data_IF_555224879374
#
_entry.id   IF_555224879374
#
_cell.length_a   1.000
_cell.length_b   1.000
_cell.length_c   1.000
_cell.angle_alpha   90.00
_cell.angle_beta   90.00
_cell.angle_gamma   90.00
#
_symmetry.space_group_name_H-M   'P 1'
#
loop_
_entity.id
_entity.type
_entity.pdbx_description
1 polymer ?
#
# COMPACT_ATOMS: atom_id res chain seq x y z
N UNK A 1 47.86 -6.40 -11.75
CA UNK A 1 49.26 -6.17 -11.77
C UNK A 1 49.49 -4.51 -11.55
N UNK A 2 50.00 -4.32 -10.76
CA UNK A 2 50.05 -4.20 -9.42
C UNK A 2 50.95 -2.52 -8.45
N UNK A 3 49.92 -2.13 -8.04
CA UNK A 3 50.30 -0.79 -7.29
C UNK A 3 50.41 -1.18 -5.59
N UNK A 4 51.27 -0.98 -4.87
CA UNK A 4 51.87 -1.40 -3.69
C UNK A 4 51.34 -0.31 -3.07
N UNK A 5 50.26 -0.18 -1.50
CA UNK A 5 50.55 0.62 -0.43
C UNK A 5 50.56 -0.29 0.94
N UNK A 6 51.64 -0.57 1.36
CA UNK A 6 52.35 0.07 2.48
C UNK A 6 51.73 0.25 4.23
N UNK A 7 52.23 -0.66 4.68
CA UNK A 7 51.64 -0.87 5.97
C UNK A 7 52.44 0.24 7.36
N UNK A 8 51.56 0.80 8.09
CA UNK A 8 52.58 0.85 9.36
C UNK A 8 51.98 -0.01 10.54
N UNK A 9 53.66 -0.71 10.84
CA UNK A 9 52.65 -1.31 12.04
C UNK A 9 52.75 -0.34 13.59
N UNK A 10 52.11 -0.83 14.34
CA UNK A 10 52.56 -0.38 15.92
C UNK A 10 51.74 -1.40 16.62
N UNK A 11 53.30 -1.58 17.56
CA UNK A 11 52.43 -2.37 18.64
C UNK A 11 52.19 -1.96 20.20
N UNK A 12 51.40 -2.65 20.91
CA UNK A 12 51.25 -2.46 22.27
C UNK A 12 50.26 -3.14 22.85
N UNK A 13 50.53 -3.77 23.31
CA UNK A 13 50.14 -4.73 24.94
C UNK A 13 48.40 -5.03 24.64
N UNK A 14 48.17 -6.43 24.55
CA UNK A 14 47.67 -7.17 25.90
C UNK A 14 47.65 -6.89 27.42
N UNK A 15 47.26 -7.58 28.34
CA UNK A 15 45.99 -8.27 28.47
C UNK A 15 45.60 -7.76 29.68
N UNK A 16 44.29 -8.63 29.80
CA UNK A 16 42.84 -8.57 31.37
C UNK A 16 41.71 -8.25 31.07
N UNK A 17 41.18 -9.68 32.00
CA UNK A 17 39.26 -8.73 32.19
C UNK A 17 38.46 -9.72 31.33
N UNK A 18 38.12 -11.44 31.07
CA UNK A 18 37.39 -11.94 30.99
C UNK A 18 36.60 -12.23 32.42
N UNK A 19 35.51 -11.06 32.73
CA UNK A 19 34.40 -11.50 33.46
C UNK A 19 33.33 -11.95 32.72
N UNK A 20 33.19 -13.16 32.65
CA UNK A 20 31.84 -13.90 32.75
C UNK A 20 31.05 -13.57 33.57
N UNK A 21 29.88 -12.62 32.94
CA UNK A 21 28.60 -12.39 34.02
C UNK A 21 27.43 -13.14 33.27
N UNK A 22 26.95 -14.01 33.85
CA UNK A 22 25.44 -14.82 33.63
C UNK A 22 24.54 -14.37 33.19
N UNK A 23 23.42 -14.01 32.23
CA UNK A 23 22.18 -13.30 31.74
C UNK A 23 21.38 -13.73 33.15
N UNK A 24 21.25 -13.20 33.80
CA UNK A 24 19.66 -13.71 34.88
C UNK A 24 18.58 -13.73 33.89
N UNK A 25 18.01 -14.95 34.00
CA UNK A 25 16.82 -15.35 33.24
C UNK A 25 15.78 -15.32 33.86
N UNK A 26 15.48 -14.16 34.79
CA UNK A 26 13.73 -13.56 35.59
C UNK A 26 12.90 -12.43 34.43
N UNK A 27 12.96 -13.20 33.42
CA UNK A 27 11.34 -12.64 32.68
C UNK A 27 10.14 -13.13 33.77
N UNK A 28 9.91 -11.84 33.58
CA UNK A 28 8.65 -11.68 34.53
C UNK A 28 7.46 -12.21 33.71
N UNK A 29 6.49 -12.64 33.91
CA UNK A 29 4.80 -13.27 32.56
C UNK A 29 4.76 -11.84 31.89
N UNK A 30 4.46 -11.78 31.06
CA UNK A 30 3.80 -10.70 30.15
C UNK A 30 2.40 -11.20 30.01
N UNK A 31 1.76 -10.09 30.28
CA UNK A 31 0.07 -9.80 30.13
C UNK A 31 -0.68 -10.14 29.31
N UNK A 32 -1.76 -11.13 29.05
CA UNK A 32 -2.82 -11.06 28.06
C UNK A 32 -2.38 -10.06 26.70
N UNK A 33 -2.09 -11.13 25.95
CA UNK A 33 -2.63 -10.57 24.67
C UNK A 33 -4.07 -11.93 24.12
N UNK A 34 -4.93 -11.60 24.78
CA UNK A 34 -6.37 -12.23 24.34
C UNK A 34 -7.04 -11.38 23.26
N UNK A 35 -6.70 -11.74 21.91
CA UNK A 35 -8.03 -11.68 20.98
C UNK A 35 -7.87 -10.44 20.36
N UNK A 36 -8.82 -10.37 19.53
CA UNK A 36 -9.83 -9.80 18.30
C UNK A 36 -9.12 -8.32 17.69
N UNK A 37 -8.96 -9.11 16.63
CA UNK A 37 -9.63 -8.81 15.63
C UNK A 37 -9.68 -9.89 14.53
N UNK A 38 -10.59 -10.40 14.52
CA UNK A 38 -11.44 -11.27 13.97
C UNK A 38 -11.91 -10.03 12.87
N UNK A 39 -11.50 -9.57 11.88
CA UNK A 39 -11.99 -8.54 11.27
C UNK A 39 -12.98 -9.13 9.85
N UNK A 40 -14.18 -9.55 10.13
CA UNK A 40 -15.61 -9.89 9.53
C UNK A 40 -14.95 -8.75 7.96
N UNK A 41 -14.63 -9.39 7.11
CA UNK A 41 -14.94 -9.23 5.67
C UNK A 41 -16.47 -9.43 5.86
N UNK A 42 -17.24 -8.67 6.31
CA UNK A 42 -18.75 -9.29 6.16
C UNK A 42 -18.87 -8.81 4.17
N UNK A 43 -19.38 -9.77 3.92
CA UNK A 43 -20.00 -9.44 2.60
C UNK A 43 -21.19 -8.49 2.47
N UNK A 44 -20.74 -7.36 2.57
CA UNK A 44 -21.12 -6.45 2.66
C UNK A 44 -21.96 -5.96 0.90
N UNK A 45 -23.01 -6.17 0.73
CA UNK A 45 -23.98 -6.30 -0.53
C UNK A 45 -23.27 -5.25 -1.58
N UNK A 46 -23.01 -5.53 -2.86
CA UNK A 46 -22.56 -5.10 -4.29
C UNK A 46 -23.72 -3.95 -4.22
N UNK A 47 -24.34 -2.94 -3.40
CA UNK A 47 -25.40 -2.09 -4.03
C UNK A 47 -24.48 -1.03 -4.23
N UNK A 48 -23.48 -0.82 -4.68
CA UNK A 48 -22.44 0.65 -5.18
C UNK A 48 -23.11 0.85 -6.71
N UNK A 49 -24.46 1.22 -6.51
CA UNK A 49 -24.48 2.23 -7.35
C UNK A 49 -23.33 3.24 -7.27
N UNK A 50 -22.31 3.84 -8.50
CA UNK A 50 -21.06 4.78 -8.14
C UNK A 50 -22.20 6.47 -8.05
N UNK A 51 -22.17 6.50 -6.85
CA UNK A 51 -23.00 8.04 -6.18
C UNK A 51 -21.26 8.96 -6.67
N UNK A 52 -21.65 9.63 -7.42
CA UNK A 52 -20.12 10.79 -7.60
C UNK A 52 -19.60 11.12 -6.63
N UNK A 53 -18.50 10.22 -6.05
CA UNK A 53 -17.42 10.78 -4.54
C UNK A 53 -16.31 11.92 -5.04
N UNK A 54 -17.05 13.37 -4.93
CA UNK A 54 -16.61 14.48 -4.94
C UNK A 54 -15.87 14.92 -3.68
N UNK A 55 -15.49 13.75 -2.94
CA UNK A 55 -14.91 14.13 -1.70
C UNK A 55 -13.85 13.47 -1.27
N UNK A 56 -12.77 13.98 -0.66
CA UNK A 56 -11.42 13.09 -1.18
C UNK A 56 -11.32 12.30 0.10
N UNK A 57 -12.32 12.63 1.38
CA UNK A 57 -11.90 12.01 2.81
C UNK A 57 -13.01 10.54 2.55
N UNK A 58 -14.39 10.58 1.80
CA UNK A 58 -14.83 9.61 1.33
C UNK A 58 -14.22 8.81 0.37
N UNK A 59 -13.74 9.07 -0.61
CA UNK A 59 -12.88 8.45 -1.76
C UNK A 59 -11.98 7.43 -0.50
N UNK A 60 -11.11 8.27 0.24
CA UNK A 60 -9.90 7.50 1.05
C UNK A 60 -10.76 6.24 1.66
N UNK A 61 -11.88 6.89 3.09
CA UNK A 61 -13.14 5.99 3.55
C UNK A 61 -13.42 4.70 2.67
N UNK A 62 -13.70 4.75 1.82
CA UNK A 62 -14.59 4.03 1.05
C UNK A 62 -13.05 2.70 0.52
N UNK A 63 -11.80 3.35 0.21
CA UNK A 63 -10.89 2.80 -0.66
C UNK A 63 -9.93 1.91 0.33
N UNK A 64 -9.95 2.65 1.84
CA UNK A 64 -9.46 1.83 2.52
C UNK A 64 -10.25 0.72 3.53
N UNK A 65 -11.51 0.85 3.52
CA UNK A 65 -13.19 -0.15 3.27
C UNK A 65 -12.04 -1.86 3.13
N UNK A 66 -12.22 -1.67 1.76
CA UNK A 66 -11.76 -2.54 0.88
C UNK A 66 -10.26 -3.09 0.21
N UNK A 67 -9.56 -2.15 0.22
CA UNK A 67 -8.10 -2.18 0.24
C UNK A 67 -6.96 -2.07 1.48
N UNK A 68 -7.62 -1.95 2.48
CA UNK A 68 -7.04 -1.20 3.94
C UNK A 68 -6.33 -0.33 3.57
N UNK A 69 -6.51 0.92 4.98
CA UNK A 69 -5.64 1.89 4.73
C UNK A 69 -4.26 2.01 4.05
N UNK A 70 -3.18 1.35 4.42
CA UNK A 70 -2.00 1.40 3.84
C UNK A 70 -1.69 1.70 2.27
N UNK A 71 -2.49 0.51 1.43
CA UNK A 71 -2.97 0.57 0.45
C UNK A 71 -3.19 2.08 -0.56
N UNK A 72 -4.82 2.45 0.71
CA UNK A 72 -5.43 3.25 0.11
C UNK A 72 -4.74 4.28 -0.28
N UNK A 73 -4.07 4.95 1.03
CA UNK A 73 -2.72 6.01 1.16
C UNK A 73 -1.62 5.99 0.43
N UNK A 74 -1.43 4.74 -0.18
CA UNK A 74 -0.68 4.70 -0.81
C UNK A 74 -0.97 4.80 -2.69
N UNK A 75 -2.42 4.52 -3.11
CA UNK A 75 -2.34 4.79 -4.24
C UNK A 75 -3.12 6.13 -4.06
N UNK A 76 -3.58 7.06 -3.32
CA UNK A 76 -3.28 8.88 -2.97
C UNK A 76 -2.59 9.46 -3.65
N UNK A 77 -1.21 8.39 -3.78
CA UNK A 77 -0.13 9.23 -4.00
C UNK A 77 1.08 10.09 -2.89
N UNK A 78 -0.05 10.44 -1.64
CA UNK A 78 0.54 10.69 -0.27
C UNK A 78 2.22 9.81 0.28
N UNK A 79 3.18 10.67 0.40
CA UNK A 79 3.96 10.41 1.18
C UNK A 79 3.61 9.51 2.23
N UNK A 80 2.25 9.77 3.06
CA UNK A 80 2.26 9.51 4.24
C UNK A 80 0.73 9.56 4.69
N UNK A 81 -0.03 9.31 5.93
CA UNK A 81 -1.31 9.92 6.26
C UNK A 81 -0.78 11.65 6.79
N UNK A 82 -0.40 12.01 7.39
CA UNK A 82 -0.42 13.61 7.58
C UNK A 82 -0.54 14.33 6.68
N UNK A 83 0.09 14.07 5.71
CA UNK A 83 0.08 14.88 3.84
C UNK A 83 -1.77 14.13 3.68
N UNK A 84 -2.10 13.70 3.69
CA UNK A 84 -3.81 13.18 3.42
C UNK A 84 -4.58 13.77 3.94
N UNK A 85 -4.51 13.83 5.15
CA UNK A 85 -5.21 14.47 6.38
C UNK A 85 -5.00 16.37 5.77
N UNK A 86 -3.82 16.64 5.33
CA UNK A 86 -3.73 18.11 5.50
C UNK A 86 -4.47 18.92 3.29
N UNK A 87 -4.29 17.41 2.83
CA UNK A 87 -5.07 17.79 1.63
C UNK A 87 -6.67 17.60 2.09
N UNK A 88 -7.14 16.60 2.76
CA UNK A 88 -8.57 16.42 3.55
C UNK A 88 -8.74 18.05 3.68
N UNK A 89 -8.14 18.87 4.75
CA UNK A 89 -8.53 19.95 5.47
C UNK A 89 -8.13 20.75 4.78
N UNK A 90 -7.48 20.89 3.56
CA UNK A 90 -7.22 22.21 2.46
C UNK A 90 -8.25 21.98 1.70
N UNK A 91 -9.40 21.05 0.89
CA UNK A 91 -10.37 21.11 0.48
C UNK A 91 -9.84 20.67 -1.35
N UNK A 92 -10.43 20.79 -2.02
CA UNK A 92 -10.38 20.23 -3.51
C UNK A 92 -9.66 21.78 -4.14
N UNK A 93 -9.49 22.94 -3.42
CA UNK A 93 -8.80 23.87 -4.32
C UNK A 93 -6.70 23.41 -4.76
N UNK A 94 -6.54 22.27 -4.35
CA UNK A 94 -5.04 21.45 -4.72
C UNK A 94 -5.53 21.02 -5.20
N UNK A 95 -4.36 21.09 -6.22
CA UNK A 95 -3.98 20.05 -7.58
C UNK A 95 -3.98 18.92 -6.97
N UNK A 96 -3.13 18.67 -5.77
CA UNK A 96 -2.55 17.43 -5.34
C UNK A 96 -3.90 16.54 -4.82
N UNK A 97 -4.98 17.38 -4.15
CA UNK A 97 -6.18 16.58 -3.62
C UNK A 97 -6.73 16.27 -4.83
N UNK A 98 -6.92 16.90 -5.80
CA UNK A 98 -7.79 16.46 -7.49
C UNK A 98 -7.33 15.01 -8.20
N UNK A 99 -5.98 15.11 -8.28
CA UNK A 99 -4.99 14.35 -8.49
C UNK A 99 -5.02 13.02 -7.61
N UNK A 100 -5.43 13.16 -6.39
CA UNK A 100 -5.61 11.93 -5.11
C UNK A 100 -7.12 11.38 -5.40
N UNK A 101 -7.85 12.55 -5.54
CA UNK A 101 -9.46 11.77 -5.54
C UNK A 101 -9.60 11.10 -6.92
N UNK A 102 -9.29 11.13 -8.22
CA UNK A 102 -8.70 10.66 -9.48
C UNK A 102 -8.50 9.30 -9.08
N UNK A 103 -7.29 8.87 -8.65
CA UNK A 103 -6.20 7.87 -8.46
C UNK A 103 -7.37 6.75 -7.74
N UNK A 104 -7.97 7.71 -6.13
CA UNK A 104 -9.00 6.95 -5.59
C UNK A 104 -10.03 6.59 -6.11
N UNK A 105 -10.74 7.25 -6.88
CA UNK A 105 -11.76 6.66 -7.56
C UNK A 105 -11.97 6.06 -8.75
N UNK A 106 -10.34 5.81 -9.23
CA UNK A 106 -10.04 4.93 -10.22
C UNK A 106 -10.06 3.19 -9.51
N UNK A 107 -9.34 3.47 -8.03
CA UNK A 107 -9.18 2.40 -7.25
C UNK A 107 -10.56 1.77 -7.07
N UNK A 108 -11.52 2.49 -6.59
CA UNK A 108 -12.73 1.99 -6.70
C UNK A 108 -13.49 1.62 -7.61
N UNK A 109 -13.39 1.87 -8.49
CA UNK A 109 -14.08 1.80 -10.25
C UNK A 109 -13.21 0.65 -10.67
N UNK A 110 -12.08 0.08 -10.06
CA UNK A 110 -11.16 -1.48 -10.03
C UNK A 110 -11.78 -2.35 -9.05
N UNK A 111 -12.36 -2.01 -8.09
CA UNK A 111 -13.01 -3.26 -6.54
C UNK A 111 -14.16 -3.39 -7.50
N UNK A 112 -15.13 -2.48 -8.17
CA UNK A 112 -16.34 -2.61 -8.84
C UNK A 112 -16.26 -3.43 -9.82
N UNK A 113 -15.22 -3.48 -11.31
CA UNK A 113 -14.78 -4.21 -11.94
C UNK A 113 -14.77 -5.99 -11.75
N UNK A 114 -14.31 -6.01 -10.41
CA UNK A 114 -13.96 -7.50 -9.84
C UNK A 114 -15.11 -7.73 -9.01
N UNK A 115 -15.67 -6.74 -8.24
CA UNK A 115 -17.39 -7.07 -7.83
C UNK A 115 -18.18 -7.90 -8.69
N UNK A 116 -18.29 -7.03 -9.57
CA UNK A 116 -18.89 -7.07 -10.95
C UNK A 116 -19.10 -8.60 -11.34
N UNK A 117 -18.20 -9.25 -11.24
CA UNK A 117 -17.84 -10.95 -11.16
C UNK A 117 -17.48 -11.61 -10.23
N UNK A 118 -18.45 -11.23 -9.14
CA UNK A 118 -17.90 -11.59 -7.92
C UNK A 118 -16.76 -12.21 -7.06
N UNK A 119 -15.87 -10.91 -7.46
CA UNK A 119 -14.49 -11.56 -7.38
C UNK A 119 -13.70 -10.31 -6.65
N UNK A 120 -14.40 -9.49 -5.65
CA UNK A 120 -14.16 -8.26 -4.89
C UNK A 120 -12.42 -8.71 -4.17
N UNK A 121 -12.25 -9.83 -3.60
CA UNK A 121 -11.31 -10.24 -2.55
C UNK A 121 -9.88 -10.29 -3.78
N UNK A 122 -9.96 -10.15 -4.72
CA UNK A 122 -9.27 -10.43 -5.67
C UNK A 122 -8.67 -8.89 -6.64
N UNK A 123 -9.44 -7.92 -6.32
CA UNK A 123 -9.06 -6.65 -6.82
C UNK A 123 -7.92 -6.47 -5.78
N UNK A 124 -7.47 -6.39 -4.59
CA UNK A 124 -6.39 -6.04 -3.84
C UNK A 124 -5.50 -7.05 -4.32
N UNK A 125 -5.35 -8.29 -4.34
CA UNK A 125 -4.45 -8.87 -4.69
C UNK A 125 -4.02 -8.62 -6.61
N UNK A 126 -4.39 -8.16 -7.45
CA UNK A 126 -4.27 -7.53 -8.63
C UNK A 126 -3.78 -6.42 -8.41
N UNK A 127 -4.02 -6.00 -7.82
CA UNK A 127 -3.36 -4.48 -7.57
C UNK A 127 -2.15 -4.08 -6.87
N UNK A 128 -1.60 -5.51 -6.38
CA UNK A 128 -0.58 -5.56 -5.75
C UNK A 128 0.43 -6.38 -6.88
N UNK A 129 -0.01 -7.04 -7.28
CA UNK A 129 0.28 -7.91 -8.43
C UNK A 129 1.46 -7.02 -9.48
N UNK A 130 3.29 -7.73 -9.40
CA UNK A 130 3.59 -7.02 -10.12
C UNK A 130 3.63 -8.25 -11.94
N UNK A 131 3.00 -7.20 -12.64
CA UNK A 131 2.81 -7.54 -13.70
C UNK A 131 3.96 -7.29 -14.71
N UNK A 132 4.31 -8.34 -15.32
CA UNK A 132 5.54 -8.39 -16.70
C UNK A 132 5.18 -7.16 -17.55
N UNK A 133 4.03 -7.59 -18.14
CA UNK A 133 3.06 -6.20 -19.22
C UNK A 133 3.17 -5.18 -19.19
N UNK A 134 3.74 -4.81 -17.56
CA UNK A 134 3.40 -3.27 -16.94
C UNK A 134 4.59 -2.95 -16.70
N UNK A 135 6.04 -3.25 -17.96
CA UNK A 135 7.34 -2.95 -17.37
C UNK A 135 7.66 -3.16 -15.69
N UNK A 136 7.31 -4.36 -15.21
CA UNK A 136 7.37 -4.72 -14.30
C UNK A 136 7.10 -3.85 -12.91
N UNK A 137 5.97 -3.07 -13.13
CA UNK A 137 5.40 -2.11 -12.39
C UNK A 137 3.95 -2.70 -11.79
N UNK A 138 3.04 -2.32 -10.01
CA UNK A 138 1.59 -3.22 -10.21
C UNK A 138 1.13 -1.83 -10.29
N UNK A 139 0.01 -2.75 -10.72
CA UNK A 139 -1.31 -1.14 -10.55
C UNK A 139 -1.43 -0.11 -10.05
N UNK A 140 -1.20 -0.81 -8.98
CA UNK A 140 -1.11 0.54 -7.76
C UNK A 140 0.01 1.29 -7.85
N UNK A 141 1.13 0.39 -7.57
CA UNK A 141 2.13 1.94 -8.21
C UNK A 141 1.91 2.93 -9.67
N UNK A 142 1.18 1.76 -10.82
CA UNK A 142 1.29 3.04 -12.04
C UNK A 142 -0.26 3.82 -11.44
N UNK A 143 -1.49 3.78 -10.14
CA UNK A 143 -2.10 4.76 -9.71
C UNK A 143 -1.60 5.54 -9.01
N UNK A 144 -0.51 5.25 -8.06
CA UNK A 144 0.65 6.15 -7.37
C UNK A 144 0.51 7.31 -8.38
N UNK A 145 1.16 6.64 -9.32
CA UNK A 145 2.17 7.97 -10.58
C UNK A 145 1.17 8.71 -11.26
N UNK A 146 0.29 8.12 -11.45
CA UNK A 146 -1.39 8.62 -12.67
C UNK A 146 -1.38 10.33 -11.88
N UNK A 147 -1.13 11.20 -13.24
CA UNK A 147 -1.28 12.37 -13.48
C UNK A 147 -2.50 12.83 -14.35
N UNK A 148 -2.63 11.89 -15.26
CA UNK A 148 -3.91 11.94 -16.35
C UNK A 148 -4.69 11.07 -16.79
N UNK A 149 -5.92 11.34 -17.08
CA UNK A 149 -7.19 10.76 -17.41
C UNK A 149 -6.97 9.35 -18.30
N UNK A 150 -5.78 9.53 -18.90
CA UNK A 150 -5.20 8.22 -20.09
C UNK A 150 -4.44 7.14 -19.10
N UNK A 151 -3.65 7.29 -18.12
CA UNK A 151 -3.15 6.40 -17.57
C UNK A 151 -4.17 5.75 -16.23
N UNK A 152 -5.38 6.41 -16.15
CA UNK A 152 -6.26 5.67 -15.15
C UNK A 152 -7.06 5.15 -16.12
N UNK A 153 -7.93 5.61 -17.34
CA UNK A 153 -8.02 4.67 -18.33
C UNK A 153 -7.95 3.63 -18.66
N UNK A 154 -6.55 3.40 -19.15
CA UNK A 154 -5.14 1.88 -19.04
C UNK A 154 -5.35 0.73 -18.10
N UNK A 155 -5.93 1.70 -16.82
CA UNK A 155 -5.86 0.64 -15.72
C UNK A 155 -6.92 -0.05 -15.49
N UNK A 156 -7.73 1.09 -15.67
CA UNK A 156 -9.65 0.19 -15.23
C UNK A 156 -9.24 -0.91 -16.79
N UNK A 157 -9.22 -0.93 -17.94
CA UNK A 157 -9.16 -1.98 -19.37
C UNK A 157 -8.61 -2.93 -19.16
N UNK A 158 -7.29 -2.68 -18.11
CA UNK A 158 -6.44 -3.81 -17.38
C UNK A 158 -6.94 -4.70 -16.67
N UNK A 159 -7.71 -4.36 -15.73
CA UNK A 159 -8.89 -4.43 -14.16
C UNK A 159 -9.60 -5.61 -15.01
N UNK A 160 -10.28 -5.26 -16.38
CA UNK A 160 -11.53 -5.59 -16.89
C UNK A 160 -11.22 -6.37 -17.70
N UNK A 161 -9.99 -6.65 -18.78
CA UNK A 161 -9.53 -7.92 -19.28
C UNK A 161 -9.27 -9.00 -18.14
N UNK A 162 -8.43 -8.71 -17.18
CA UNK A 162 -7.88 -9.07 -16.01
C UNK A 162 -8.49 -10.05 -15.21
N UNK A 163 -10.12 -9.34 -14.89
CA UNK A 163 -11.38 -9.94 -14.50
C UNK A 163 -12.31 -11.53 -14.96
N UNK A 164 -11.81 -10.75 -16.38
CA UNK A 164 -12.74 -11.75 -17.14
C UNK A 164 -11.88 -13.24 -17.63
N UNK A 165 -9.98 -12.68 -17.97
CA UNK A 165 -9.37 -14.30 -18.45
C UNK A 165 -8.97 -15.27 -17.13
N UNK A 166 -9.59 -14.54 -15.89
CA UNK A 166 -8.90 -15.56 -15.14
C UNK A 166 -10.15 -16.31 -14.69
N UNK A 167 -11.27 -16.68 -15.28
CA UNK A 167 -12.27 -17.37 -16.02
C UNK A 167 -12.05 -19.20 -16.49
N UNK A 168 -10.63 -18.96 -16.51
CA UNK A 168 -11.00 -20.70 -17.32
C UNK A 168 -10.00 -21.62 -16.26
#
# INVERSE_FOLDING_TARGET
MTISAEVPAFPGAAPDGIGVREPDTSRHPIPGEEAVTDGHASAVAFDHAVEVIDDLGTALAETSEWLGTPLATYVSGAAGTAELSGWIESGPAVAASKEALARLQTAVEVIDIFAAVNRPTDAKAWLREVSTETVGRSPAQLLRYARHERLLGQIRHAATRHAHDTRD
#
